data_IF_245571481386
#
_entry.id   IF_245571481386
#
_cell.length_a   1.000
_cell.length_b   1.000
_cell.length_c   1.000
_cell.angle_alpha   90.00
_cell.angle_beta   90.00
_cell.angle_gamma   90.00
#
_symmetry.space_group_name_H-M   'P 1'
#
loop_
_entity.id
_entity.type
_entity.pdbx_description
1 polymer ?
#
# COMPACT_ATOMS: atom_id res chain seq x y z
N UNK A 1 3.60 -0.48 27.90
CA UNK A 1 3.38 0.04 26.66
C UNK A 1 1.83 -1.02 26.03
N UNK A 2 1.18 0.05 25.52
CA UNK A 2 -0.17 -0.80 24.51
C UNK A 2 0.41 -1.70 23.35
N UNK A 3 -0.21 -2.55 23.07
CA UNK A 3 -0.30 -3.33 21.85
C UNK A 3 -0.40 -2.62 20.73
N UNK A 4 0.40 -2.86 19.46
CA UNK A 4 0.65 -1.98 18.37
C UNK A 4 1.05 -0.53 18.32
N UNK A 5 2.32 -0.54 19.42
CA UNK A 5 2.51 0.64 19.48
C UNK A 5 4.16 1.04 18.72
N UNK A 6 3.68 2.02 17.54
CA UNK A 6 4.95 2.07 17.16
C UNK A 6 5.40 3.86 17.24
N UNK A 7 5.93 3.89 18.43
CA UNK A 7 6.62 5.17 19.25
C UNK A 7 8.32 4.94 18.45
N UNK A 8 8.90 5.50 17.93
CA UNK A 8 9.96 5.57 17.98
C UNK A 8 10.31 4.96 16.13
N UNK A 9 9.75 4.09 15.49
CA UNK A 9 9.28 3.84 14.58
C UNK A 9 8.96 4.65 13.33
N UNK A 10 9.76 4.41 12.39
CA UNK A 10 10.04 5.21 11.24
C UNK A 10 9.18 4.61 9.60
N UNK A 11 8.23 4.82 9.69
CA UNK A 11 7.18 4.72 8.42
C UNK A 11 7.21 5.14 7.06
N UNK A 12 7.38 4.50 6.31
CA UNK A 12 7.77 5.06 4.63
C UNK A 12 5.98 4.28 4.15
N UNK A 13 5.65 5.54 3.52
CA UNK A 13 4.53 5.06 2.84
C UNK A 13 4.37 5.79 1.39
N UNK A 14 4.45 4.87 0.29
CA UNK A 14 4.16 5.10 -1.19
C UNK A 14 2.75 5.65 -1.38
N UNK A 15 2.31 6.45 -2.42
CA UNK A 15 1.06 6.94 -2.62
C UNK A 15 0.60 8.01 -1.46
N UNK A 16 1.30 8.47 -0.66
CA UNK A 16 1.20 8.79 1.00
C UNK A 16 0.00 10.05 0.86
N UNK A 17 -0.12 10.47 -0.54
CA UNK A 17 -1.10 12.24 -0.47
C UNK A 17 -2.63 11.18 -0.81
N UNK A 18 -3.05 10.42 -1.06
CA UNK A 18 -4.47 10.16 -1.53
C UNK A 18 -4.94 8.55 -1.32
N UNK A 19 -6.43 8.71 -0.75
CA UNK A 19 -7.21 7.29 -0.69
C UNK A 19 -6.49 6.60 0.07
N UNK A 20 -6.20 5.08 -0.10
CA UNK A 20 -5.78 4.39 0.80
C UNK A 20 -4.02 4.40 1.76
N UNK A 21 -3.53 4.84 0.83
CA UNK A 21 -2.21 5.47 0.99
C UNK A 21 -2.00 6.42 2.27
N UNK A 22 -3.12 7.57 1.92
CA UNK A 22 -3.14 8.68 2.70
C UNK A 22 -3.52 7.94 4.48
N UNK A 23 -4.92 7.32 4.12
CA UNK A 23 -5.61 6.70 5.26
C UNK A 23 -4.31 5.97 5.76
N UNK A 24 -3.38 5.03 5.53
CA UNK A 24 -2.99 3.94 5.94
C UNK A 24 -1.52 4.98 6.81
N UNK A 25 -1.06 5.92 6.05
CA UNK A 25 -0.55 7.12 6.85
C UNK A 25 -0.73 7.83 8.14
N UNK A 26 -1.88 8.14 7.68
CA UNK A 26 -2.55 8.91 8.86
C UNK A 26 -2.58 7.34 10.06
N UNK A 27 -3.26 6.53 9.83
CA UNK A 27 -3.31 5.12 11.15
C UNK A 27 -2.06 4.49 11.57
N UNK A 28 -0.90 5.01 11.38
CA UNK A 28 0.37 4.41 11.38
C UNK A 28 1.05 5.82 12.41
N UNK A 29 0.78 6.83 11.98
CA UNK A 29 0.77 8.18 12.72
C UNK A 29 -0.21 8.53 14.01
N UNK A 30 -1.29 7.56 13.95
CA UNK A 30 -1.95 7.77 15.22
C UNK A 30 -1.38 7.05 16.49
N UNK A 31 -0.79 5.76 15.97
CA UNK A 31 -0.01 4.69 16.49
C UNK A 31 1.59 4.98 17.23
N UNK A 32 1.47 6.81 16.78
CA UNK A 32 3.26 7.12 17.20
C UNK A 32 4.21 7.17 16.17
N UNK A 33 4.04 6.67 14.88
CA UNK A 33 5.20 6.23 13.81
C UNK A 33 5.42 7.57 13.58
N UNK A 34 6.58 7.92 13.52
CA UNK A 34 7.65 8.73 11.95
C UNK A 34 7.03 8.63 10.97
N UNK A 35 7.03 9.74 10.02
CA UNK A 35 6.47 9.29 8.69
C UNK A 35 7.49 9.94 7.67
N UNK A 36 7.67 9.15 6.17
CA UNK A 36 7.93 9.61 5.56
C UNK A 36 6.84 9.39 4.11
N UNK A 37 6.24 10.31 3.28
CA UNK A 37 5.16 10.02 2.30
C UNK A 37 5.53 10.72 1.00
N UNK A 38 5.64 9.61 0.48
CA UNK A 38 6.41 9.75 -1.00
C UNK A 38 5.15 9.75 -2.36
N UNK A 39 5.28 10.71 -3.12
CA UNK A 39 4.17 11.36 -3.52
C UNK A 39 4.66 11.91 -5.05
N UNK A 40 4.01 12.29 -5.86
CA UNK A 40 4.73 13.13 -6.81
C UNK A 40 3.98 14.84 -7.10
N UNK A 41 2.95 14.99 -6.03
CA UNK A 41 2.80 16.29 -6.30
C UNK A 41 2.71 16.91 -4.65
N UNK A 42 3.79 17.60 -4.87
CA UNK A 42 4.79 18.79 -3.81
C UNK A 42 3.50 19.78 -3.15
N UNK A 43 2.48 20.07 -3.32
CA UNK A 43 1.14 20.64 -2.70
C UNK A 43 0.90 19.79 -1.81
N UNK A 44 0.25 18.26 -2.42
CA UNK A 44 -0.80 17.70 -1.93
C UNK A 44 0.47 16.99 -0.62
N UNK A 45 1.65 16.55 -1.02
CA UNK A 45 2.67 16.28 -0.21
C UNK A 45 2.71 17.16 1.24
N UNK A 46 2.61 18.33 0.88
CA UNK A 46 3.23 19.64 2.12
C UNK A 46 1.57 19.12 2.82
N UNK A 47 0.54 19.26 2.40
CA UNK A 47 -0.97 19.40 2.73
C UNK A 47 -1.31 18.48 3.40
N UNK A 48 -0.74 16.78 3.21
CA UNK A 48 -0.90 15.50 3.83
C UNK A 48 0.10 15.30 5.09
N UNK A 49 1.21 16.20 5.23
CA UNK A 49 2.13 16.31 6.16
C UNK A 49 1.68 16.79 7.05
N UNK A 50 1.45 18.32 6.84
CA UNK A 50 0.51 19.13 8.03
C UNK A 50 -0.99 18.34 8.85
N UNK A 51 -0.93 17.70 8.33
CA UNK A 51 -2.29 16.09 8.66
C UNK A 51 -1.87 16.26 9.61
N UNK A 52 -0.73 14.95 9.18
CA UNK A 52 -0.12 14.03 10.12
C UNK A 52 0.78 14.51 11.12
N UNK A 53 1.40 15.85 11.38
CA UNK A 53 1.94 16.77 12.26
C UNK A 53 1.09 17.05 13.04
N UNK A 54 -0.32 16.87 13.11
CA UNK A 54 -1.48 17.83 13.77
C UNK A 54 -1.93 16.47 14.64
N UNK A 55 -1.29 15.19 14.02
CA UNK A 55 -1.60 14.15 15.16
C UNK A 55 -0.38 13.83 16.29
N UNK A 56 0.51 14.92 16.26
CA UNK A 56 1.76 15.02 17.25
C UNK A 56 3.16 14.16 16.68
N UNK A 57 3.42 13.82 15.58
CA UNK A 57 4.22 13.09 15.25
C UNK A 57 5.12 13.75 14.06
N UNK A 58 5.93 13.00 13.46
CA UNK A 58 7.17 14.08 12.31
C UNK A 58 6.24 13.44 11.01
N UNK A 59 6.39 14.04 9.79
CA UNK A 59 6.45 13.77 8.74
C UNK A 59 7.30 14.53 7.79
N UNK A 60 8.24 13.95 6.92
CA UNK A 60 8.70 14.10 6.06
C UNK A 60 8.46 13.89 4.79
N UNK A 61 7.76 15.02 3.71
CA UNK A 61 7.35 14.85 2.52
C UNK A 61 8.05 14.67 1.23
N UNK A 62 8.05 14.09 0.94
CA UNK A 62 9.33 13.39 -0.36
C UNK A 62 8.71 13.23 -1.91
N UNK A 63 9.12 14.02 -3.18
CA UNK A 63 8.50 13.76 -4.00
C UNK A 63 9.33 12.80 -4.72
N UNK A 64 8.66 11.84 -5.41
CA UNK A 64 9.05 10.38 -6.19
C UNK A 64 7.76 9.97 -6.92
N UNK A 65 8.35 9.52 -8.07
CA UNK A 65 8.07 9.04 -9.06
C UNK A 65 8.73 7.30 -8.79
N UNK A 66 7.72 6.97 -8.79
CA UNK A 66 8.06 4.94 -8.45
C UNK A 66 8.87 4.40 -9.56
N UNK A 67 7.94 5.24 -10.84
CA UNK A 67 8.22 4.53 -12.21
C UNK A 67 10.03 4.41 -12.63
N UNK A 68 10.69 6.03 -11.94
CA UNK A 68 11.91 6.16 -12.03
C UNK A 68 12.72 5.58 -10.88
N UNK A 69 13.78 5.07 -11.45
CA UNK A 69 14.36 4.59 -10.57
C UNK A 69 15.84 5.36 -9.90
N UNK A 70 16.01 6.36 -9.98
CA UNK A 70 16.74 7.41 -9.62
C UNK A 70 16.17 8.52 -8.94
N UNK A 71 15.06 8.52 -9.28
CA UNK A 71 13.66 9.28 -8.32
C UNK A 71 13.74 8.65 -7.02
N UNK A 72 13.45 6.92 -7.40
CA UNK A 72 13.34 6.31 -5.56
C UNK A 72 14.58 5.93 -4.96
N UNK A 73 15.71 6.24 -5.68
CA UNK A 73 17.31 6.35 -4.67
C UNK A 73 17.74 7.58 -3.86
N UNK A 74 16.71 8.51 -4.44
CA UNK A 74 17.03 9.92 -4.38
C UNK A 74 15.71 10.02 -2.66
N UNK A 75 14.64 9.16 -2.97
CA UNK A 75 14.00 9.29 -1.80
C UNK A 75 14.47 8.01 -0.65
N UNK A 76 15.03 7.27 -1.09
CA UNK A 76 15.70 6.61 0.34
C UNK A 76 16.77 7.13 0.45
N UNK A 77 17.69 7.64 -0.03
CA UNK A 77 18.83 9.14 0.37
C UNK A 77 18.16 9.90 1.35
N UNK A 78 17.18 10.42 0.36
CA UNK A 78 16.56 11.67 1.79
C UNK A 78 15.75 10.85 2.87
N UNK A 79 15.41 9.53 3.15
CA UNK A 79 14.68 9.66 4.41
C UNK A 79 15.77 9.62 5.06
N UNK A 80 16.69 8.44 4.68
CA UNK A 80 17.80 7.37 5.74
C UNK A 80 18.41 8.75 6.22
N UNK A 81 19.04 9.99 5.19
CA UNK A 81 19.57 11.27 5.96
C UNK A 81 18.70 12.03 6.58
N UNK A 82 17.92 12.44 6.76
CA UNK A 82 16.62 12.42 7.64
C UNK A 82 16.49 11.88 9.02
N UNK A 83 16.02 10.31 8.84
CA UNK A 83 15.37 9.59 9.94
C UNK A 83 16.32 8.87 11.09
N UNK A 84 17.80 8.60 9.83
CA UNK A 84 18.52 7.46 9.96
C UNK A 84 18.24 6.30 10.19
N UNK A 85 17.25 5.85 9.10
CA UNK A 85 16.30 4.22 9.50
C UNK A 85 15.47 4.35 8.76
N UNK A 86 14.76 3.28 8.60
CA UNK A 86 13.50 2.75 8.27
C UNK A 86 13.17 1.46 8.80
N UNK A 87 11.83 1.73 9.02
CA UNK A 87 11.28 0.16 10.15
C UNK A 87 10.36 -0.26 9.33
N UNK A 88 9.62 0.66 8.94
CA UNK A 88 8.36 0.23 8.03
C UNK A 88 8.15 0.74 6.96
N UNK A 89 7.58 0.01 5.46
CA UNK A 89 7.31 -0.12 4.54
C UNK A 89 6.39 -0.35 3.69
N UNK A 90 5.32 0.99 3.24
CA UNK A 90 4.18 0.09 2.79
C UNK A 90 4.23 0.91 1.36
N UNK A 91 4.19 -0.01 0.75
CA UNK A 91 3.88 0.09 -0.92
C UNK A 91 2.57 -0.14 -1.04
N UNK A 92 2.29 1.44 -1.55
CA UNK A 92 0.83 1.43 -2.45
C UNK A 92 0.21 1.86 -3.36
N UNK A 93 1.74 3.04 -4.05
CA UNK A 93 1.19 3.61 -4.96
C UNK A 93 0.99 2.55 -6.53
N UNK A 94 -0.01 2.93 -6.75
CA UNK A 94 -0.62 2.14 -8.14
C UNK A 94 -1.62 2.51 -8.92
N UNK A 95 -2.44 2.17 -9.72
CA UNK A 95 -3.36 2.89 -10.45
C UNK A 95 -4.25 1.96 -11.21
N UNK A 96 -4.24 0.79 -10.97
CA UNK A 96 -5.38 -0.65 -11.36
C UNK A 96 -5.65 -0.50 -13.28
N UNK A 97 -5.20 0.62 -14.01
CA UNK A 97 -4.88 0.55 -15.36
C UNK A 97 -7.67 0.50 -15.77
N UNK A 98 -7.07 0.93 -17.24
CA UNK A 98 -8.50 0.56 -17.43
C UNK A 98 -9.08 -0.83 -17.75
N UNK A 99 -10.41 -1.23 -17.80
CA UNK A 99 -11.09 -2.21 -17.95
C UNK A 99 -11.29 -2.40 -19.39
N UNK A 100 -10.22 -3.43 -20.16
CA UNK A 100 -10.51 -3.56 -21.42
C UNK A 100 -11.00 -5.33 -21.31
N UNK A 101 -11.51 -6.18 -22.41
CA UNK A 101 -11.97 -7.03 -22.80
C UNK A 101 -10.32 -7.59 -22.59
N UNK A 102 -9.70 -8.90 -22.10
CA UNK A 102 -8.57 -9.61 -22.86
C UNK A 102 -8.04 -9.63 -24.05
N UNK A 103 -8.90 -10.04 -24.82
CA UNK A 103 -8.75 -10.28 -26.61
C UNK A 103 -8.85 -8.73 -27.22
N UNK A 104 -8.97 -8.02 -26.55
CA UNK A 104 -8.89 -6.88 -27.10
C UNK A 104 -8.12 -5.69 -26.42
N UNK A 105 -7.16 -6.07 -25.31
CA UNK A 105 -6.20 -5.69 -24.67
C UNK A 105 -4.96 -5.26 -25.41
N UNK A 106 -4.52 -3.70 -25.92
CA UNK A 106 -3.22 -3.59 -26.26
C UNK A 106 -2.52 -4.19 -25.76
N UNK A 107 -1.13 -4.41 -26.39
CA UNK A 107 -0.12 -5.03 -25.34
C UNK A 107 0.93 -3.87 -24.24
N UNK A 108 0.53 -2.81 -25.32
CA UNK A 108 1.12 -1.56 -24.34
C UNK A 108 0.28 -0.68 -23.50
N UNK A 109 -0.72 -1.08 -23.40
CA UNK A 109 -1.72 -1.06 -22.50
C UNK A 109 -1.16 -1.98 -20.83
N UNK A 110 -0.98 -3.08 -21.64
CA UNK A 110 -0.62 -4.21 -20.44
C UNK A 110 0.45 -4.05 -19.80
N UNK A 111 1.30 -3.65 -20.45
CA UNK A 111 3.06 -3.73 -20.29
C UNK A 111 2.73 -2.06 -19.08
N UNK A 112 2.30 -1.23 -19.38
CA UNK A 112 1.84 0.29 -18.77
C UNK A 112 1.44 -0.24 -17.44
N UNK A 113 0.49 -1.10 -17.13
CA UNK A 113 -0.26 -1.39 -16.05
C UNK A 113 0.93 -2.59 -15.17
N UNK A 114 1.61 -3.54 -15.97
CA UNK A 114 2.25 -4.38 -15.31
C UNK A 114 3.65 -3.48 -14.61
N UNK A 115 4.25 -2.49 -15.44
CA UNK A 115 5.47 -1.86 -15.12
C UNK A 115 4.87 -0.76 -13.87
N UNK A 116 3.56 0.16 -14.11
CA UNK A 116 3.71 0.62 -12.65
C UNK A 116 3.27 -0.30 -11.87
N UNK A 117 2.32 -1.21 -11.75
CA UNK A 117 1.57 -1.77 -10.15
C UNK A 117 2.38 -2.95 -9.60
N UNK A 118 3.52 -3.60 -10.66
CA UNK A 118 4.26 -4.63 -10.24
C UNK A 118 5.66 -4.11 -10.14
N UNK A 119 6.00 -3.49 -11.24
CA UNK A 119 7.81 -3.46 -11.20
C UNK A 119 8.35 -2.50 -10.88
N UNK A 120 7.08 -1.37 -10.38
CA UNK A 120 7.52 -0.09 -9.79
C UNK A 120 7.62 -0.68 -8.43
N UNK A 121 6.65 -1.32 -7.74
CA UNK A 121 6.44 -1.35 -6.60
C UNK A 121 7.51 -2.28 -6.10
N UNK A 122 8.02 -3.56 -7.14
CA UNK A 122 9.37 -4.19 -6.56
C UNK A 122 10.38 -3.10 -6.99
N UNK A 123 10.63 -1.82 -7.46
CA UNK A 123 11.99 -1.16 -7.37
C UNK A 123 12.09 -0.32 -6.18
N UNK A 124 11.20 -0.23 -5.52
CA UNK A 124 10.90 0.78 -4.29
C UNK A 124 11.08 -0.33 -3.38
N UNK A 125 10.29 -1.45 -2.90
CA UNK A 125 10.80 -2.93 -2.22
C UNK A 125 12.58 -3.25 -2.47
N UNK A 126 12.92 -2.97 -3.27
CA UNK A 126 14.47 -3.67 -3.30
C UNK A 126 14.88 -2.62 -3.11
N UNK A 127 14.76 -1.49 -2.52
CA UNK A 127 15.30 -0.05 -2.26
C UNK A 127 15.64 -0.03 -1.30
N UNK A 128 14.08 0.46 -0.39
CA UNK A 128 13.78 0.25 0.86
C UNK A 128 14.56 -1.03 1.93
N UNK A 129 14.39 -1.78 0.96
CA UNK A 129 14.62 -3.67 1.42
C UNK A 129 16.09 -3.16 1.61
N UNK A 130 17.01 -2.99 0.99
CA UNK A 130 18.37 -3.45 1.13
C UNK A 130 18.43 -2.58 2.14
N UNK A 131 17.56 -1.17 2.91
CA UNK A 131 18.54 -0.68 3.80
C UNK A 131 17.77 -1.30 5.29
N UNK A 132 16.50 -2.01 5.12
CA UNK A 132 16.06 -2.61 6.32
C UNK A 132 16.80 -4.21 6.60
N UNK A 133 17.37 -4.66 5.36
CA UNK A 133 17.93 -6.20 5.84
C UNK A 133 19.51 -5.53 6.12
N UNK A 134 20.42 -4.91 5.76
CA UNK A 134 21.51 -3.93 7.23
C UNK A 134 21.57 -3.69 7.99
N UNK A 135 20.11 -2.62 8.26
CA UNK A 135 19.57 -2.88 9.80
C UNK A 135 19.37 -4.38 10.53
N UNK A 136 18.85 -5.13 9.87
CA UNK A 136 18.64 -6.97 10.73
C UNK A 136 17.31 -6.35 11.21
N UNK A 137 16.17 -5.47 10.41
CA UNK A 137 15.05 -4.96 10.91
C UNK A 137 14.18 -4.39 9.60
N UNK A 138 12.95 -4.79 9.75
CA UNK A 138 12.11 -4.58 8.54
C UNK A 138 10.08 -5.03 8.85
N UNK A 139 9.64 -4.07 8.77
CA UNK A 139 7.97 -4.64 7.96
C UNK A 139 7.56 -4.07 7.02
N UNK A 140 7.35 -4.64 5.65
CA UNK A 140 7.19 -4.15 4.24
C UNK A 140 6.14 -5.05 4.37
N UNK A 141 4.93 -4.05 3.98
CA UNK A 141 3.64 -4.02 3.57
C UNK A 141 3.15 -4.02 2.61
N UNK A 142 3.01 -4.81 1.27
CA UNK A 142 2.27 -4.45 0.00
C UNK A 142 1.42 -4.72 0.09
N UNK A 143 0.57 -3.33 -0.57
CA UNK A 143 -0.88 -3.35 -1.13
C UNK A 143 -1.42 -3.67 -1.83
N UNK A 144 -1.66 -4.80 -2.14
CA UNK A 144 -2.00 -5.55 -4.04
C UNK A 144 -3.71 -5.65 -3.17
N UNK A 145 -4.62 -6.76 -4.21
CA UNK A 145 -5.68 -6.61 -4.31
C UNK A 145 -6.29 -7.45 -4.46
N UNK A 146 -7.66 -7.59 -3.93
CA UNK A 146 -8.48 -9.38 -4.07
C UNK A 146 -8.63 -9.20 -5.50
N UNK A 147 -8.58 -8.44 -5.89
CA UNK A 147 -8.26 -8.76 -7.81
C UNK A 147 -6.90 -9.77 -8.21
N UNK A 148 -5.98 -9.85 -7.09
CA UNK A 148 -5.01 -10.83 -7.14
C UNK A 148 -5.78 -11.92 -6.92
N UNK A 149 -6.23 -12.35 -6.31
CA UNK A 149 -6.48 -13.21 -5.39
C UNK A 149 -7.58 -14.01 -6.53
N UNK A 150 -8.36 -13.31 -6.81
CA UNK A 150 -9.96 -14.51 -7.77
C UNK A 150 -9.56 -13.60 -8.69
N UNK A 151 -10.52 -14.30 -10.09
CA UNK A 151 -11.33 -13.56 -11.14
C UNK A 151 -12.05 -13.17 -11.32
N UNK A 152 -12.71 -12.24 -11.95
CA UNK A 152 -13.27 -10.75 -11.72
C UNK A 152 -14.54 -11.03 -12.83
N UNK A 153 -15.80 -11.34 -12.38
CA UNK A 153 -16.70 -11.88 -13.39
C UNK A 153 -17.41 -9.74 -13.94
N UNK A 154 -17.38 -9.64 -15.13
CA UNK A 154 -18.28 -8.99 -15.24
C UNK A 154 -17.26 -7.36 -15.54
N UNK A 155 -15.85 -7.47 -15.02
CA UNK A 155 -15.24 -6.04 -14.86
C UNK A 155 -13.89 -6.89 -15.78
N UNK A 156 -13.73 -6.79 -17.01
CA UNK A 156 -12.26 -7.33 -17.36
C UNK A 156 -10.86 -5.91 -17.15
N UNK A 157 -10.33 -6.75 -16.70
CA UNK A 157 -9.01 -5.79 -15.58
C UNK A 157 -7.86 -6.91 -16.05
N UNK A 158 -7.47 -7.51 -16.71
CA UNK A 158 -6.41 -8.71 -17.27
C UNK A 158 -4.63 -8.11 -16.67
N UNK A 159 -4.97 -6.76 -16.56
CA UNK A 159 -3.28 -6.31 -17.05
C UNK A 159 -3.00 -6.12 -15.27
N UNK A 160 -4.11 -5.55 -14.50
CA UNK A 160 -4.33 -5.11 -13.31
C UNK A 160 -4.11 -6.31 -12.54
N UNK A 161 -5.00 -7.07 -12.61
CA UNK A 161 -5.19 -9.01 -11.94
C UNK A 161 -3.84 -9.46 -12.06
N UNK A 162 -2.91 -9.88 -13.34
CA UNK A 162 -1.92 -10.26 -13.64
C UNK A 162 -0.78 -9.11 -12.75
N UNK A 163 -0.60 -8.28 -12.77
CA UNK A 163 0.22 -6.90 -11.30
C UNK A 163 0.13 -7.40 -10.21
N UNK A 164 -0.96 -7.65 -9.94
CA UNK A 164 -1.33 -7.93 -8.31
C UNK A 164 -1.06 -9.35 -7.77
N UNK A 165 -1.10 -9.78 -8.52
CA UNK A 165 -1.20 -11.74 -8.33
C UNK A 165 0.24 -11.56 -8.79
N UNK A 166 0.87 -10.84 -8.95
CA UNK A 166 2.46 -11.23 -9.21
C UNK A 166 2.61 -10.19 -8.12
N UNK A 167 2.29 -9.37 -7.54
CA UNK A 167 2.87 -8.67 -6.22
C UNK A 167 2.65 -9.79 -5.08
N UNK A 168 1.80 -10.85 -5.14
CA UNK A 168 1.44 -11.67 -4.40
C UNK A 168 2.44 -12.54 -4.10
N UNK A 169 2.68 -13.08 -5.14
CA UNK A 169 3.89 -14.01 -5.25
C UNK A 169 5.02 -13.16 -5.30
N UNK A 170 5.36 -12.37 -5.47
CA UNK A 170 6.59 -11.63 -5.14
C UNK A 170 7.03 -11.41 -3.52
N UNK A 171 5.84 -11.24 -2.70
CA UNK A 171 5.45 -11.23 -1.43
C UNK A 171 6.30 -12.33 -0.64
N UNK A 172 5.71 -13.41 -1.33
CA UNK A 172 6.57 -14.78 -0.67
C UNK A 172 7.68 -15.03 -1.00
N UNK A 173 8.18 -14.16 -2.24
CA UNK A 173 9.52 -14.45 -2.49
C UNK A 173 10.65 -14.12 -1.43
N UNK A 174 10.27 -13.07 -1.40
CA UNK A 174 11.27 -11.19 -0.72
C UNK A 174 10.90 -12.37 0.68
N UNK A 175 9.69 -12.29 1.40
CA UNK A 175 9.04 -13.13 2.45
C UNK A 175 10.35 -14.18 2.99
N UNK A 176 10.04 -14.87 1.75
CA UNK A 176 11.04 -16.39 2.14
C UNK A 176 13.03 -16.13 2.15
N UNK A 177 13.09 -15.28 1.39
CA UNK A 177 14.43 -14.79 1.27
C UNK A 177 15.11 -13.59 2.54
N UNK A 178 14.53 -12.99 3.23
CA UNK A 178 14.44 -11.74 4.26
C UNK A 178 14.13 -12.26 5.82
N UNK A 179 13.47 -13.74 5.68
CA UNK A 179 13.19 -14.04 6.47
C UNK A 179 14.88 -14.05 8.17
N UNK A 180 15.22 -14.48 7.67
CA UNK A 180 16.48 -14.48 8.52
C UNK A 180 17.11 -13.35 8.99
N UNK A 181 16.72 -12.12 7.92
CA UNK A 181 17.31 -11.05 8.29
C UNK A 181 16.83 -10.03 9.10
N UNK A 182 15.65 -11.01 9.45
CA UNK A 182 14.83 -9.80 10.83
C UNK A 182 13.49 -8.95 9.74
N UNK A 183 13.40 -9.51 8.97
CA UNK A 183 12.55 -8.43 7.50
C UNK A 183 11.32 -9.05 7.51
N UNK A 184 10.30 -8.53 8.25
CA UNK A 184 8.82 -9.65 7.33
C UNK A 184 8.02 -8.74 6.33
N UNK A 185 7.51 -9.12 4.91
CA UNK A 185 6.89 -9.05 3.78
C UNK A 185 6.05 -9.40 3.97
N UNK A 186 4.97 -8.99 3.96
CA UNK A 186 3.55 -9.23 4.03
C UNK A 186 2.36 -9.02 2.58
N UNK A 187 1.39 -9.12 2.50
CA UNK A 187 0.18 -8.07 1.46
C UNK A 187 -0.80 -7.83 2.76
N UNK A 188 -1.74 -6.55 2.44
CA UNK A 188 -3.08 -6.13 2.17
C UNK A 188 -3.50 -6.08 1.20
N UNK A 189 -5.10 -6.81 0.90
CA UNK A 189 -5.39 -7.14 -0.38
C UNK A 189 -6.83 -6.30 0.22
N UNK A 190 -7.01 -5.42 -0.16
CA UNK A 190 -8.08 -4.73 -0.25
C UNK A 190 -9.10 -4.66 -1.32
N UNK A 191 -10.42 -4.84 -1.43
CA UNK A 191 -11.55 -4.87 -2.42
C UNK A 191 -11.88 -3.51 -2.82
N UNK A 192 -13.41 -2.87 -2.98
CA UNK A 192 -13.70 -1.81 -3.29
C UNK A 192 -13.25 -0.51 -2.22
N UNK A 193 -12.93 0.31 -2.03
CA UNK A 193 -12.71 1.86 -1.29
C UNK A 193 -12.92 2.43 -2.12
N UNK A 194 -14.10 4.01 -1.60
CA UNK A 194 -14.07 5.47 -2.06
C UNK A 194 -12.12 5.99 -2.18
N UNK A 195 -12.21 6.61 -2.73
CA UNK A 195 -10.91 7.10 -3.60
C UNK A 195 -11.01 8.49 -4.27
N UNK A 196 -10.22 9.30 -3.95
CA UNK A 196 -9.79 10.52 -5.17
C UNK A 196 -10.44 9.88 -6.83
N UNK A 197 -9.59 8.64 -6.53
CA UNK A 197 -9.45 8.36 -8.27
C UNK A 197 -10.81 7.35 -8.46
N UNK A 198 -11.65 6.68 -8.07
CA UNK A 198 -12.85 6.37 -8.50
C UNK A 198 -14.10 6.96 -8.78
N UNK A 199 -14.12 8.38 -7.80
CA UNK A 199 -14.81 9.75 -7.80
C UNK A 199 -16.30 9.23 -6.87
N UNK A 200 -16.93 10.15 -6.39
CA UNK A 200 -18.20 9.35 -6.14
C UNK A 200 -19.08 9.20 -7.08
N UNK A 201 -19.37 9.17 -8.05
CA UNK A 201 -20.68 9.08 -9.25
C UNK A 201 -20.11 7.37 -9.66
N UNK A 202 -18.70 6.86 -9.83
CA UNK A 202 -18.31 5.68 -9.94
C UNK A 202 -18.92 4.31 -8.65
N UNK A 203 -18.58 5.67 -7.85
CA UNK A 203 -18.80 4.74 -6.55
C UNK A 203 -20.75 3.86 -6.25
N UNK A 204 -21.50 5.23 -6.32
CA UNK A 204 -22.65 4.90 -6.73
C UNK A 204 -23.22 4.32 -7.74
N UNK A 205 -22.76 3.88 -8.51
CA UNK A 205 -23.00 3.55 -9.80
C UNK A 205 -22.64 1.90 -9.87
N UNK A 206 -21.65 1.99 -8.96
CA UNK A 206 -20.99 0.18 -7.93
C UNK A 206 -21.70 -0.23 -7.43
N UNK A 207 -22.78 0.53 -6.24
CA UNK A 207 -23.26 -0.08 -5.32
C UNK A 207 -23.64 -1.42 -5.63
N UNK A 208 -24.83 -1.37 -6.44
CA UNK A 208 -25.51 -2.28 -6.94
C UNK A 208 -24.77 -4.01 -7.19
N UNK A 209 -23.49 -3.56 -7.93
CA UNK A 209 -22.05 -4.59 -7.78
C UNK A 209 -21.37 -4.88 -6.60
N UNK A 210 -20.82 -4.00 -5.96
CA UNK A 210 -20.61 -4.22 -4.61
C UNK A 210 -21.20 -4.74 -3.47
N UNK A 211 -22.50 -4.61 -2.70
CA UNK A 211 -23.59 -5.31 -2.47
C UNK A 211 -23.76 -6.88 -3.18
N UNK A 212 -23.64 -7.34 -3.95
CA UNK A 212 -23.56 -8.32 -4.48
C UNK A 212 -22.32 -9.49 -4.52
N UNK A 213 -21.20 -8.73 -4.85
CA UNK A 213 -19.90 -8.78 -5.05
C UNK A 213 -19.22 -9.34 -3.19
N UNK A 214 -20.24 -8.30 -2.22
CA UNK A 214 -19.26 -8.50 -1.19
C UNK A 214 -20.06 -8.59 0.01
N UNK A 215 -19.75 -9.69 0.13
CA UNK A 215 -21.30 -10.31 1.59
C UNK A 215 -21.26 -9.56 3.30
N UNK A 216 -20.90 -8.29 3.22
CA UNK A 216 -20.56 -7.17 3.88
C UNK A 216 -21.85 -6.26 3.22
N UNK A 217 -21.66 -6.68 1.89
CA UNK A 217 -22.85 -5.40 1.53
C UNK A 217 -22.40 -3.67 1.07
N UNK A 218 -21.27 -3.66 1.14
CA UNK A 218 -20.74 -2.05 1.52
C UNK A 218 -19.01 -2.15 0.85
N UNK A 219 -18.90 -0.66 0.67
CA UNK A 219 -17.48 -0.75 0.14
C UNK A 219 -16.56 -0.45 1.76
N UNK A 220 -15.48 -0.70 1.41
CA UNK A 220 -14.72 -0.23 2.99
C UNK A 220 -14.79 1.17 2.90
N UNK A 221 -14.55 1.41 4.37
CA UNK A 221 -14.34 2.66 4.61
C UNK A 221 -13.11 3.44 5.07
N UNK A 222 -12.67 4.67 3.96
CA UNK A 222 -11.53 5.45 4.24
C UNK A 222 -10.86 5.57 5.32
N UNK A 223 -9.66 5.96 5.38
CA UNK A 223 -9.33 6.25 7.08
C UNK A 223 -8.91 7.81 6.41
N UNK A 224 -9.66 8.79 7.68
CA UNK A 224 -9.25 10.73 7.56
C UNK A 224 -8.99 10.63 8.75
N UNK A 225 -8.83 12.28 9.11
CA UNK A 225 -8.28 12.51 10.34
C UNK A 225 -9.87 12.06 11.57
N UNK A 226 -10.82 12.30 11.05
CA UNK A 226 -11.64 11.90 12.30
C UNK A 226 -12.49 10.56 12.37
N UNK A 227 -11.88 10.00 10.82
CA UNK A 227 -12.90 8.51 10.85
C UNK A 227 -11.19 7.32 11.17
N UNK A 228 -11.69 5.98 11.52
CA UNK A 228 -11.40 4.74 11.67
C UNK A 228 -11.50 4.36 10.22
N UNK A 229 -11.04 3.77 9.81
CA UNK A 229 -11.14 3.39 8.70
C UNK A 229 -10.69 1.92 8.25
N UNK A 230 -11.41 0.98 7.26
CA UNK A 230 -11.19 -1.05 7.45
C UNK A 230 -9.70 -1.41 7.24
N UNK A 231 -9.01 -0.28 7.30
CA UNK A 231 -7.29 -0.80 6.67
C UNK A 231 -6.53 -0.47 7.74
N UNK A 232 -7.15 0.46 8.71
CA UNK A 232 -5.92 0.74 10.14
C UNK A 232 -5.73 -0.17 10.45
N UNK A 233 -6.39 -1.14 11.25
CA UNK A 233 -6.02 -2.53 12.02
C UNK A 233 -5.19 -3.53 11.28
N UNK A 234 -5.25 -3.46 10.23
CA UNK A 234 -4.52 -4.68 9.45
C UNK A 234 -2.74 -4.09 8.82
N UNK A 235 -2.96 -2.62 8.51
CA UNK A 235 -1.44 -1.96 8.14
C UNK A 235 -0.90 -2.05 9.88
N UNK A 236 -1.38 -1.45 10.74
CA UNK A 236 -1.09 -1.73 12.04
C UNK A 236 -0.43 -2.72 12.31
N UNK A 237 -1.65 -3.49 12.93
CA UNK A 237 -0.88 -5.07 13.00
C UNK A 237 0.27 -5.15 12.58
N UNK A 238 0.79 -5.18 10.77
CA UNK A 238 1.72 -6.08 10.17
C UNK A 238 3.04 -5.14 10.73
N UNK A 239 2.77 -3.61 10.68
CA UNK A 239 3.73 -3.09 10.95
C UNK A 239 4.27 -3.25 12.88
N UNK A 240 3.56 -3.68 13.46
CA UNK A 240 4.20 -3.69 14.65
C UNK A 240 4.86 -4.99 14.84
N UNK A 241 5.31 -4.69 15.97
CA UNK A 241 6.72 -6.16 16.49
C UNK A 241 5.28 -6.88 17.05
N UNK A 242 3.89 -7.09 17.34
CA UNK A 242 3.39 -8.08 17.51
C UNK A 242 3.22 -9.02 16.15
N UNK A 243 3.26 -8.46 15.46
CA UNK A 243 3.36 -9.52 13.72
C UNK A 243 4.88 -10.32 13.30
N UNK A 244 6.01 -10.16 14.33
CA UNK A 244 7.28 -9.86 13.83
C UNK A 244 7.56 -12.12 13.71
N UNK A 245 6.22 -12.86 13.84
CA UNK A 245 6.53 -13.92 13.45
C UNK A 245 5.74 -14.71 12.33
N UNK A 246 5.49 -13.16 11.10
CA UNK A 246 3.89 -13.18 10.33
C UNK A 246 4.76 -12.72 9.23
N UNK A 247 5.46 -13.49 8.35
CA UNK A 247 5.52 -13.32 6.87
C UNK A 247 5.24 -14.19 5.83
N UNK A 248 5.10 -13.52 4.57
CA UNK A 248 4.56 -14.28 3.52
C UNK A 248 3.38 -14.44 3.38
N UNK A 249 2.49 -13.43 4.22
CA UNK A 249 0.90 -13.69 4.31
C UNK A 249 0.33 -13.12 3.26
N UNK A 250 -1.01 -13.25 2.41
CA UNK A 250 -1.92 -12.30 2.09
C UNK A 250 -2.85 -12.45 2.85
N UNK A 251 -3.31 -10.75 3.32
CA UNK A 251 -4.30 -10.55 4.10
C UNK A 251 -5.82 -9.45 3.07
N UNK A 252 -6.55 -10.43 3.37
CA UNK A 252 -7.73 -9.67 2.36
C UNK A 252 -8.58 -8.73 3.19
N UNK A 253 -8.76 -7.62 2.70
CA UNK A 253 -9.73 -6.27 3.68
C UNK A 253 -10.22 -6.09 2.90
N UNK A 254 -11.44 -7.08 2.52
CA UNK A 254 -12.52 -7.28 1.18
C UNK A 254 -13.95 -7.36 1.50
N UNK A 255 -14.21 -7.16 2.75
CA UNK A 255 -15.81 -7.68 3.32
C UNK A 255 -16.34 -9.18 2.70
N UNK A 256 -15.68 -9.71 2.64
CA UNK A 256 -15.44 -11.53 2.27
C UNK A 256 -15.99 -11.36 1.15
N UNK A 257 -15.01 -10.81 0.19
CA UNK A 257 -15.12 -10.90 -1.49
C UNK A 257 -14.85 -12.11 -1.95
N UNK A 258 -13.65 -12.57 -1.36
CA UNK A 258 -12.50 -13.38 -1.99
C UNK A 258 -12.99 -14.65 -1.52
N UNK A 259 -14.13 -14.68 -0.20
CA UNK A 259 -14.71 -16.36 0.61
C UNK A 259 -15.68 -16.86 0.01
N UNK A 260 -16.27 -16.45 -1.13
CA UNK A 260 -17.36 -17.08 -1.69
C UNK A 260 -17.11 -16.83 -3.32
#
# INVERSE_FOLDING_TARGET
>A
MGIFNLHGRVAVVTGGTAGLGRGMAIALARQGADLAILARRPDKLTETAREIESLGGRCLPVVCDISDEASVQNAVETVVNHYKKVDILVNNAGNGGPSIPTVDMPQEIFDKVVNLDLCSLFRVMKAFGKVMVEAGYGRIINIASAMGMVGNLGVPLAGYQAAEGGVINLTRAAAAEWATQGVTVNNICPSMFPSESNGADLMEESQTFIKRMTPMQRAGTPTDLNTVGDMDAAVVFLASEESRYITGITLPCDGGWTCV
#
